data_IF_672967695372
#
_entry.id   IF_672967695372
#
_cell.length_a   1.000
_cell.length_b   1.000
_cell.length_c   1.000
_cell.angle_alpha   90.00
_cell.angle_beta   90.00
_cell.angle_gamma   90.00
#
_symmetry.space_group_name_H-M   'P 1'
#
loop_
_entity.id
_entity.type
_entity.pdbx_description
1 polymer ?
#
# COMPACT_ATOMS: atom_id res chain seq x y z
N UNK A 1 9.46 3.15 -7.16
CA UNK A 1 8.50 2.59 -5.98
C UNK A 1 7.11 2.26 -6.99
N UNK A 2 6.85 1.31 -7.09
CA UNK A 2 5.29 1.00 -7.24
C UNK A 2 4.71 1.91 -7.47
N UNK A 3 4.04 2.21 -8.73
CA UNK A 3 2.59 3.51 -8.34
C UNK A 3 1.65 2.56 -8.11
N UNK A 4 0.64 3.17 -7.60
CA UNK A 4 -1.03 2.48 -7.26
C UNK A 4 -1.47 1.53 -7.86
N UNK A 5 -1.56 2.14 -9.45
CA UNK A 5 -1.56 0.99 -10.08
C UNK A 5 -1.24 -0.54 -9.76
N UNK A 6 0.06 -0.45 -9.51
CA UNK A 6 0.90 -1.74 -9.14
C UNK A 6 0.14 -2.56 -7.83
N UNK A 7 0.06 -1.52 -7.23
CA UNK A 7 -0.51 -2.26 -5.42
C UNK A 7 -1.69 -2.20 -5.79
N UNK A 8 -2.61 -1.86 -6.59
CA UNK A 8 -4.25 -2.23 -6.98
C UNK A 8 -4.45 -3.62 -7.52
N UNK A 9 -3.31 -3.63 -8.78
CA UNK A 9 -3.08 -5.13 -9.47
C UNK A 9 -2.66 -6.16 -9.00
N UNK A 10 -2.04 -5.94 -8.10
CA UNK A 10 -1.24 -6.92 -6.61
C UNK A 10 -2.35 -7.08 -6.09
N UNK A 11 -3.36 -6.38 -5.53
CA UNK A 11 -4.26 -6.84 -4.46
C UNK A 11 -5.36 -7.87 -5.39
N UNK A 12 -5.19 -7.15 -6.15
CA UNK A 12 -6.59 -8.05 -7.20
C UNK A 12 -6.02 -9.27 -7.37
N UNK A 13 -5.03 -9.51 -7.94
CA UNK A 13 -4.38 -10.72 -7.83
C UNK A 13 -4.20 -11.92 -6.79
N UNK A 14 -4.01 -11.32 -5.94
CA UNK A 14 -4.38 -12.01 -4.34
C UNK A 14 -5.40 -12.37 -4.17
N UNK A 15 -6.65 -11.58 -4.63
CA UNK A 15 -7.88 -11.90 -4.66
C UNK A 15 -7.81 -13.29 -5.31
N UNK A 16 -7.80 -12.82 -6.66
CA UNK A 16 -8.00 -13.97 -7.53
C UNK A 16 -7.43 -15.49 -7.29
N UNK A 17 -6.35 -15.54 -6.35
CA UNK A 17 -5.73 -16.79 -6.83
C UNK A 17 -6.41 -17.72 -5.43
N UNK A 18 -6.92 -17.32 -4.49
CA UNK A 18 -7.80 -18.08 -3.53
C UNK A 18 -7.12 -18.25 -2.78
N UNK A 19 -5.70 -17.43 -2.34
CA UNK A 19 -4.46 -18.07 -1.11
C UNK A 19 -4.96 -17.24 0.07
N UNK A 20 -3.72 -17.03 0.96
CA UNK A 20 -3.94 -17.15 1.98
C UNK A 20 -4.23 -15.71 2.48
N UNK A 21 -4.36 -14.25 1.33
CA UNK A 21 -5.44 -13.04 1.33
C UNK A 21 -6.55 -13.25 0.64
N UNK A 22 -6.59 -14.32 0.01
CA UNK A 22 -8.33 -14.46 -0.30
C UNK A 22 -8.73 -14.70 0.77
N UNK A 23 -8.72 -15.98 1.18
CA UNK A 23 -9.24 -16.85 2.56
C UNK A 23 -9.19 -16.37 3.91
N UNK A 24 -8.24 -15.42 4.25
CA UNK A 24 -8.13 -14.03 5.47
C UNK A 24 -8.76 -12.69 5.10
N UNK A 25 -8.93 -12.23 4.13
CA UNK A 25 -9.92 -10.72 4.18
C UNK A 25 -10.57 -11.13 3.89
N UNK A 26 -11.60 -10.23 4.81
CA UNK A 26 -13.76 -10.33 5.18
C UNK A 26 -13.31 -8.90 4.10
N UNK A 27 -12.89 -7.94 4.54
CA UNK A 27 -13.48 -6.21 4.07
C UNK A 27 -12.57 -6.26 3.00
N UNK A 28 -12.65 -6.33 2.24
CA UNK A 28 -11.85 -6.08 0.35
C UNK A 28 -11.72 -4.45 0.78
N UNK A 29 -12.40 -4.03 0.76
CA UNK A 29 -12.45 -2.48 0.85
C UNK A 29 -11.36 -1.54 1.64
N UNK A 30 -11.68 -2.00 3.03
CA UNK A 30 -10.70 -1.76 3.56
C UNK A 30 -8.75 -2.52 3.51
N UNK A 31 -8.82 -3.97 2.79
CA UNK A 31 -7.63 -3.90 2.44
C UNK A 31 -7.21 -2.91 1.18
N UNK A 32 -7.86 -2.69 0.45
CA UNK A 32 -7.62 -2.06 -0.75
C UNK A 32 -6.95 -0.52 -0.42
N UNK A 33 -8.25 -0.07 0.40
CA UNK A 33 -7.74 1.30 0.94
C UNK A 33 -6.53 1.10 1.34
N UNK A 34 -5.99 0.49 2.32
CA UNK A 34 -4.84 -0.30 3.63
C UNK A 34 -3.51 -0.18 2.22
N UNK A 35 -3.64 -1.03 0.68
CA UNK A 35 -2.77 -1.02 0.32
C UNK A 35 -2.43 -0.02 -0.52
N UNK A 36 -3.12 1.40 0.21
CA UNK A 36 -2.82 3.00 -0.24
C UNK A 36 -2.26 3.91 0.54
N UNK A 37 -2.29 3.49 1.83
CA UNK A 37 -2.36 4.02 2.78
C UNK A 37 -0.70 4.84 3.38
N UNK A 38 0.11 3.60 2.90
CA UNK A 38 1.32 4.34 3.69
C UNK A 38 2.12 5.44 2.24
N UNK A 39 1.29 5.94 1.13
CA UNK A 39 1.83 6.44 -0.16
C UNK A 39 1.06 7.62 0.23
N UNK A 40 -0.38 7.78 0.92
CA UNK A 40 -0.88 8.92 1.25
C UNK A 40 -0.10 10.18 1.47
N UNK A 41 0.02 10.32 2.95
CA UNK A 41 0.99 11.13 3.96
C UNK A 41 2.14 11.46 3.05
N UNK A 42 2.51 10.97 2.42
CA UNK A 42 3.97 11.42 1.80
C UNK A 42 3.65 12.40 0.88
N UNK A 43 2.30 12.75 0.49
CA UNK A 43 1.96 14.09 -0.47
C UNK A 43 2.49 13.57 -2.17
N UNK A 44 2.54 12.85 -2.37
CA UNK A 44 2.51 13.04 -4.18
C UNK A 44 1.54 12.21 -4.88
N UNK A 45 1.26 11.61 -4.16
CA UNK A 45 -0.40 10.86 -5.16
C UNK A 45 -1.91 12.03 -4.49
N UNK A 46 -2.21 12.40 -3.71
CA UNK A 46 -3.13 12.81 -2.78
C UNK A 46 -2.92 14.37 -2.77
N UNK A 47 -4.01 15.22 -3.51
CA UNK A 47 -3.68 16.36 -3.33
C UNK A 47 -4.04 17.16 -2.00
N UNK A 48 -3.46 17.91 -1.90
CA UNK A 48 -3.92 18.65 -0.22
C UNK A 48 -3.66 18.33 0.84
N UNK A 49 -2.41 17.45 0.48
CA UNK A 49 -2.16 16.76 2.07
C UNK A 49 -0.72 18.16 2.50
N UNK A 50 -1.49 18.84 3.68
CA UNK A 50 -1.38 19.67 4.17
C UNK A 50 0.43 19.96 4.89
N UNK A 51 0.54 18.70 5.19
CA UNK A 51 1.80 18.63 6.45
C UNK A 51 2.13 17.02 5.99
N UNK A 52 3.00 17.03 4.70
CA UNK A 52 3.41 15.31 4.77
C UNK A 52 4.52 14.92 5.31
N UNK A 53 4.11 13.21 5.80
CA UNK A 53 5.18 12.64 6.58
C UNK A 53 6.06 11.97 5.65
N UNK A 54 7.06 11.81 6.33
CA UNK A 54 8.83 11.51 5.60
C UNK A 54 8.32 10.00 4.99
N UNK A 55 8.51 9.62 3.81
CA UNK A 55 8.40 8.11 3.30
C UNK A 55 9.42 7.82 4.21
N UNK A 56 10.03 7.36 4.77
CA UNK A 56 10.88 6.71 5.62
C UNK A 56 10.35 5.76 7.11
N UNK A 57 9.43 7.44 7.25
CA UNK A 57 8.02 6.94 8.07
C UNK A 57 7.29 6.40 8.09
N UNK A 58 6.40 6.32 6.95
CA UNK A 58 4.92 5.86 6.75
C UNK A 58 5.81 4.64 5.89
N UNK A 59 6.51 4.04 5.78
CA UNK A 59 7.01 2.86 4.82
C UNK A 59 7.90 1.94 6.16
N UNK A 60 7.99 2.36 7.07
CA UNK A 60 9.22 1.91 8.00
C UNK A 60 10.33 1.68 7.40
N UNK A 61 10.67 3.02 6.48
CA UNK A 61 11.79 2.74 5.20
C UNK A 61 13.12 2.98 6.30
N UNK A 62 14.07 2.11 5.64
CA UNK A 62 16.12 2.35 5.92
C UNK A 62 16.25 4.06 5.49
N UNK A 63 17.46 4.81 5.89
CA UNK A 63 17.86 5.95 5.36
C UNK A 63 18.46 5.36 3.82
N UNK A 64 18.63 4.03 3.56
CA UNK A 64 19.11 4.29 2.10
C UNK A 64 18.66 4.63 1.07
N UNK A 65 19.60 4.94 -0.26
CA UNK A 65 19.33 5.50 -1.00
C UNK A 65 18.09 5.04 -1.68
N UNK A 66 17.95 3.47 -2.00
CA UNK A 66 16.77 2.81 -2.61
C UNK A 66 16.25 2.36 -1.32
N UNK A 67 15.62 2.95 -0.20
CA UNK A 67 14.68 2.42 1.17
C UNK A 67 14.33 1.18 0.67
N UNK A 68 14.65 -0.05 1.77
CA UNK A 68 13.18 -1.04 1.72
C UNK A 68 12.44 -0.94 3.07
N UNK A 69 11.29 -0.80 3.33
CA UNK A 69 10.41 -1.12 4.10
C UNK A 69 10.80 -2.28 5.36
N UNK A 70 10.94 -2.00 6.41
CA UNK A 70 10.95 -3.07 7.55
C UNK A 70 9.39 -3.64 7.65
N UNK A 71 8.81 -4.44 6.52
CA UNK A 71 7.47 -4.83 6.73
C UNK A 71 7.25 -5.67 8.12
N UNK A 72 7.93 -6.49 8.71
CA UNK A 72 8.38 -7.49 9.59
C UNK A 72 7.80 -6.59 11.04
N UNK A 73 8.50 -5.26 10.81
CA UNK A 73 8.30 -4.57 12.32
C UNK A 73 6.74 -4.36 11.51
N UNK A 74 6.34 -3.50 10.96
CA UNK A 74 4.86 -3.07 10.96
C UNK A 74 4.30 -3.97 11.45
N UNK A 75 4.31 -5.77 10.90
CA UNK A 75 3.42 -6.78 11.35
C UNK A 75 3.82 -7.01 12.67
N UNK A 76 4.80 -7.22 13.16
CA UNK A 76 4.55 -6.90 14.93
C UNK A 76 4.60 -6.15 15.97
N UNK A 77 4.29 -4.89 15.34
CA UNK A 77 3.62 -3.61 16.10
C UNK A 77 2.06 -3.72 15.38
N UNK A 78 1.38 -3.87 14.53
CA UNK A 78 -0.10 -3.51 14.39
C UNK A 78 -0.68 -5.23 13.97
N UNK A 79 -0.09 -5.49 12.72
CA UNK A 79 -1.05 -6.71 12.42
C UNK A 79 -1.23 -7.99 13.63
N UNK A 80 0.01 -8.19 14.16
CA UNK A 80 -0.05 -9.56 14.90
C UNK A 80 -1.11 -9.09 16.23
N UNK A 81 -0.91 -7.91 16.74
CA UNK A 81 -1.92 -7.81 18.04
C UNK A 81 -3.28 -7.47 17.52
N UNK A 82 -3.71 -7.42 16.69
CA UNK A 82 -4.94 -7.03 15.94
C UNK A 82 -5.36 -8.83 15.07
N UNK A 83 -4.78 -9.49 14.69
CA UNK A 83 -5.02 -11.09 14.58
C UNK A 83 -5.38 -11.70 15.84
N UNK A 84 -4.27 -11.67 16.91
CA UNK A 84 -4.82 -11.94 18.26
C UNK A 84 -6.13 -11.66 19.25
N UNK A 85 -6.31 -10.35 19.01
CA UNK A 85 -7.80 -9.53 19.24
C UNK A 85 -8.59 -10.27 18.83
N UNK A 86 -8.92 -10.49 17.33
CA UNK A 86 -9.71 -11.00 16.51
C UNK A 86 -9.89 -12.97 16.57
N UNK A 87 -9.08 -13.55 17.61
CA UNK A 87 -8.54 -14.67 17.86
C UNK A 87 -8.54 -15.71 16.27
N UNK A 88 -7.83 -14.82 15.58
CA UNK A 88 -7.17 -14.88 14.00
C UNK A 88 -6.21 -16.31 14.34
N UNK A 89 -5.64 -15.87 15.22
CA UNK A 89 -3.93 -16.75 15.87
C UNK A 89 -4.49 -17.15 17.06
N UNK A 90 -4.40 -18.49 16.81
CA UNK A 90 -4.43 -18.93 18.49
C UNK A 90 -2.88 -19.35 18.88
N UNK A 91 -3.10 -19.25 20.40
CA UNK A 91 -1.90 -19.97 20.96
C UNK A 91 -0.78 -19.16 21.31
N UNK A 92 -0.84 -17.80 21.01
CA UNK A 92 1.11 -16.73 21.44
C UNK A 92 0.50 -16.47 22.95
N UNK A 93 0.94 -16.50 23.46
CA UNK A 93 0.71 -15.55 25.10
C UNK A 93 0.88 -14.10 24.50
N UNK A 94 -0.12 -13.26 25.36
CA UNK A 94 0.31 -12.25 24.88
C UNK A 94 1.38 -11.96 26.09
N UNK A 95 2.53 -11.06 24.56
CA UNK A 95 3.54 -10.53 25.54
C UNK A 95 3.40 -9.46 26.46
N UNK A 96 3.56 -9.66 28.02
CA UNK A 96 3.14 -9.03 28.86
C UNK A 96 3.36 -7.39 28.99
N UNK A 97 4.22 -7.38 28.15
CA UNK A 97 5.10 -6.08 28.18
C UNK A 97 4.80 -5.16 26.45
N UNK A 98 3.90 -5.28 25.80
CA UNK A 98 3.91 -4.71 24.50
C UNK A 98 3.72 -2.94 24.93
N UNK A 99 5.12 -3.05 25.04
CA UNK A 99 5.41 -1.07 25.32
C UNK A 99 4.88 -0.29 24.50
N UNK A 100 3.07 0.42 24.68
CA UNK A 100 2.55 1.25 24.20
C UNK A 100 3.44 1.85 22.59
N UNK A 101 3.31 1.79 21.90
CA UNK A 101 3.97 2.02 20.86
C UNK A 101 4.37 3.63 21.10
N UNK A 102 5.90 3.66 21.25
CA UNK A 102 5.92 4.74 22.06
C UNK A 102 5.89 5.79 20.54
N UNK A 103 5.38 6.90 21.06
CA UNK A 103 4.50 7.64 20.05
C UNK A 103 5.56 8.32 18.90
N UNK A 104 5.85 7.48 17.96
CA UNK A 104 7.53 7.85 16.92
C UNK A 104 6.99 9.29 16.88
N UNK A 105 8.11 10.38 17.34
CA UNK A 105 8.13 11.07 17.08
C UNK A 105 8.00 12.14 15.30
N UNK A 106 6.84 12.15 15.18
CA UNK A 106 6.35 12.55 13.22
C UNK A 106 7.77 13.97 13.31
N UNK A 107 8.87 13.21 12.77
CA UNK A 107 9.54 14.18 11.93
C UNK A 107 9.11 14.23 11.20
N UNK A 108 8.73 15.90 11.20
CA UNK A 108 7.96 16.42 10.01
C UNK A 108 9.05 16.94 8.70
N UNK A 109 9.69 16.40 8.29
CA UNK A 109 10.79 16.44 6.77
C UNK A 109 9.64 17.84 6.34
N UNK A 110 9.96 18.95 5.98
CA UNK A 110 10.42 20.05 4.96
C UNK A 110 10.66 19.01 3.69
N UNK A 111 9.60 18.50 3.40
CA UNK A 111 9.69 17.89 2.08
C UNK A 111 9.81 18.86 1.06
N UNK A 112 11.01 18.81 0.29
CA UNK A 112 11.32 19.80 -1.03
C UNK A 112 10.07 19.56 -2.02
N UNK A 113 9.36 19.84 -2.21
CA UNK A 113 8.25 20.03 -3.12
C UNK A 113 8.55 20.59 -4.47
N UNK A 114 9.70 21.05 -4.82
CA UNK A 114 10.13 21.72 -5.81
C UNK A 114 9.83 20.73 -7.18
N UNK A 115 9.87 19.85 -7.08
CA UNK A 115 10.18 18.50 -8.07
C UNK A 115 8.90 17.95 -8.81
N UNK A 116 7.64 18.08 -8.44
CA UNK A 116 6.55 16.72 -8.54
C UNK A 116 5.30 17.65 -8.18
N UNK A 117 5.06 18.32 -9.38
CA UNK A 117 3.33 18.70 -9.81
C UNK A 117 2.66 17.66 -9.27
N UNK A 118 1.55 17.69 -8.16
CA UNK A 118 0.78 16.67 -7.93
C UNK A 118 -0.26 16.38 -8.95
N UNK A 119 0.08 15.17 -9.08
CA UNK A 119 -0.46 14.34 -10.10
C UNK A 119 -2.11 14.63 -10.62
N UNK A 120 -2.43 15.32 -9.30
CA UNK A 120 -4.06 15.28 -9.61
C UNK A 120 -4.71 16.43 -9.01
N UNK A 121 -3.47 17.85 -8.98
CA UNK A 121 -4.00 19.34 -8.78
C UNK A 121 -4.78 19.48 -9.20
N UNK A 122 -5.96 20.05 -8.80
CA UNK A 122 -7.38 20.67 -9.90
C UNK A 122 -7.94 19.85 -10.66
N UNK A 123 -7.69 18.86 -10.49
CA UNK A 123 -8.86 17.93 -10.62
C UNK A 123 -10.09 17.56 -10.02
N UNK A 124 -11.50 17.80 -10.35
CA UNK A 124 -12.40 17.77 -9.95
C UNK A 124 -12.85 15.93 -9.49
N UNK A 125 -12.62 15.70 -8.08
CA UNK A 125 -12.79 14.13 -8.10
C UNK A 125 -13.60 14.14 -6.85
N UNK A 126 -14.66 13.15 -8.22
CA UNK A 126 -15.98 12.59 -7.27
C UNK A 126 -16.22 11.22 -7.30
N UNK A 127 -15.62 10.72 -6.38
CA UNK A 127 -15.84 9.33 -6.37
C UNK A 127 -17.51 8.45 -6.63
N UNK A 128 -17.72 7.84 -7.00
CA UNK A 128 -18.93 7.30 -7.08
C UNK A 128 -19.03 6.74 -5.97
N UNK A 129 -20.36 6.68 -5.55
CA UNK A 129 -20.73 6.36 -3.95
C UNK A 129 -21.45 5.03 -4.36
N UNK A 130 -20.86 4.10 -4.18
CA UNK A 130 -21.25 2.38 -4.45
C UNK A 130 -21.02 2.04 -2.77
N UNK A 131 -22.05 1.19 -2.30
CA UNK A 131 -21.88 0.41 -1.40
C UNK A 131 -23.03 -0.11 -1.29
N UNK A 132 -22.63 -1.58 -0.41
CA UNK A 132 -24.02 -2.40 0.10
C UNK A 132 -24.25 -1.89 1.17
N UNK A 133 -25.80 -2.22 1.49
CA UNK A 133 -25.85 -2.33 3.25
C UNK A 133 -25.16 -2.85 3.85
N UNK A 134 -24.56 -3.88 3.48
CA UNK A 134 -23.42 -4.66 4.71
C UNK A 134 -22.24 -3.44 4.93
N UNK A 135 -21.78 -2.67 4.11
CA UNK A 135 -20.96 -1.65 4.33
C UNK A 135 -21.08 -0.80 4.92
N UNK A 136 -22.39 -0.63 5.21
CA UNK A 136 -22.88 0.49 6.22
C UNK A 136 -23.02 0.10 8.18
N UNK A 137 -22.87 -1.40 8.16
CA UNK A 137 -22.15 -2.24 9.23
C UNK A 137 -21.03 -1.07 10.18
N UNK A 138 -20.95 -0.73 11.05
CA UNK A 138 -20.25 -0.23 12.26
C UNK A 138 -20.27 -0.42 13.66
N UNK A 139 -20.73 -1.93 13.77
CA UNK A 139 -20.86 -2.47 14.70
C UNK A 139 -19.07 -2.78 15.53
N UNK A 140 -19.03 -2.79 16.57
CA UNK A 140 -17.30 -3.15 17.27
C UNK A 140 -16.67 -4.08 16.36
N UNK A 141 -16.99 -5.37 16.06
CA UNK A 141 -17.02 -6.68 15.90
C UNK A 141 -16.20 -6.30 14.06
N UNK A 142 -17.12 -5.46 13.22
CA UNK A 142 -17.19 -5.07 11.97
C UNK A 142 -15.94 -4.37 11.74
N UNK A 143 -16.12 -3.22 12.65
CA UNK A 143 -14.90 -2.35 12.48
C UNK A 143 -13.54 -2.93 13.32
N UNK A 144 -13.57 -3.67 14.41
CA UNK A 144 -12.34 -4.46 14.40
C UNK A 144 -11.93 -4.68 13.47
N UNK A 145 -13.09 -5.91 12.29
CA UNK A 145 -12.30 -6.83 11.73
C UNK A 145 -11.98 -5.86 10.25
N UNK A 146 -12.40 -5.05 9.83
CA UNK A 146 -12.17 -4.07 8.75
C UNK A 146 -10.52 -3.12 9.50
N UNK A 147 -10.68 -3.19 9.96
CA UNK A 147 -9.54 -2.59 10.98
C UNK A 147 -7.78 -3.05 10.62
N UNK A 148 -8.27 -4.78 10.57
CA UNK A 148 -7.55 -5.85 10.42
C UNK A 148 -6.98 -5.67 9.29
N UNK A 149 -8.19 -6.20 8.31
CA UNK A 149 -8.07 -5.61 7.01
C UNK A 149 -7.41 -5.08 6.30
N UNK A 150 -7.46 -3.20 6.85
CA UNK A 150 -6.83 -2.36 6.77
C UNK A 150 -5.67 -2.72 6.80
N UNK A 151 -5.01 -2.90 7.89
CA UNK A 151 -3.33 -3.01 8.55
C UNK A 151 -3.11 -4.35 7.94
N UNK A 152 -3.49 -5.42 6.85
CA UNK A 152 -3.03 -5.86 6.32
C UNK A 152 -3.22 -5.50 4.53
N UNK A 153 -3.32 -4.44 4.13
CA UNK A 153 -3.37 -3.86 2.96
C UNK A 153 -2.23 -3.04 3.26
N UNK A 154 -2.10 -2.41 4.65
CA UNK A 154 -0.67 -1.89 4.17
C UNK A 154 0.81 -2.97 4.67
N UNK A 155 0.69 -3.78 5.24
CA UNK A 155 1.51 -4.78 5.11
C UNK A 155 2.03 -5.27 3.87
N UNK A 156 1.11 -5.60 3.07
CA UNK A 156 1.21 -5.80 1.66
C UNK A 156 2.09 -5.15 0.67
N UNK A 157 1.59 -4.02 1.13
CA UNK A 157 2.12 -2.49 0.51
C UNK A 157 3.69 -2.71 0.97
N UNK A 158 4.21 -2.31 2.05
CA UNK A 158 5.14 -2.35 2.27
C UNK A 158 5.69 -3.77 2.49
N UNK A 159 5.91 -4.74 2.08
CA UNK A 159 6.27 -6.16 1.85
C UNK A 159 6.84 -5.99 0.16
N UNK A 160 5.35 -5.71 -0.46
CA UNK A 160 5.40 -5.03 -2.24
C UNK A 160 6.78 -4.84 -2.18
N UNK A 161 6.66 -3.49 -1.81
CA UNK A 161 7.52 -1.98 -1.54
C UNK A 161 9.45 -2.48 -0.96
N UNK A 162 9.28 -3.48 -0.41
CA UNK A 162 10.25 -3.86 -0.13
C UNK A 162 11.04 -5.17 -1.06
N UNK A 163 10.02 -6.15 -1.60
CA UNK A 163 10.71 -6.82 -2.54
C UNK A 163 10.93 -6.07 -3.98
N UNK A 164 10.24 -4.97 -4.59
CA UNK A 164 10.62 -4.50 -5.60
C UNK A 164 12.05 -3.41 -5.62
N UNK A 165 11.87 -3.13 -3.99
CA UNK A 165 13.32 -1.50 -3.67
C UNK A 165 14.71 -3.00 -4.05
N UNK A 166 14.42 -4.76 -3.47
CA UNK A 166 15.64 -5.15 -3.32
C UNK A 166 15.74 -5.48 -4.64
N UNK A 167 14.67 -5.83 -5.64
CA UNK A 167 15.36 -6.30 -6.66
C UNK A 167 15.68 -5.36 -7.55
N UNK A 168 15.24 -4.06 -7.62
CA UNK A 168 15.86 -2.83 -8.18
C UNK A 168 17.33 -2.88 -7.61
N UNK A 169 17.68 -2.82 -6.47
CA UNK A 169 19.10 -2.48 -5.96
C UNK A 169 19.79 -3.67 -6.84
N UNK A 170 19.27 -5.03 -6.62
CA UNK A 170 20.51 -6.29 -7.45
C UNK A 170 20.07 -6.11 -8.87
N UNK A 171 19.25 -5.70 -9.36
CA UNK A 171 19.22 -5.06 -10.77
C UNK A 171 20.58 -4.23 -11.23
N UNK A 172 20.91 -3.17 -10.29
CA UNK A 172 21.72 -2.05 -10.73
C UNK A 172 22.99 -2.07 -9.71
N UNK A 173 23.38 -3.28 -9.12
CA UNK A 173 24.50 -4.24 -9.06
C UNK A 173 24.72 -4.73 -9.75
N UNK A 174 24.13 -5.52 -10.38
CA UNK A 174 24.52 -6.11 -11.78
C UNK A 174 25.11 -5.21 -12.82
N UNK A 175 24.53 -4.29 -13.11
CA UNK A 175 25.03 -3.01 -14.41
C UNK A 175 26.57 -2.84 -13.50
N UNK A 176 26.41 -3.03 -12.44
CA UNK A 176 27.52 -2.03 -11.97
C UNK A 176 27.41 -0.52 -12.10
N UNK A 177 25.83 -0.14 -11.76
CA UNK A 177 26.07 1.02 -11.62
C UNK A 177 25.41 1.88 -10.26
N UNK A 178 24.95 2.98 -10.21
CA UNK A 178 25.14 3.27 -8.77
C UNK A 178 23.76 4.21 -8.49
N UNK A 179 22.90 4.33 -7.31
CA UNK A 179 21.80 4.91 -7.26
C UNK A 179 22.25 6.74 -7.66
N UNK A 180 21.37 7.01 -8.56
CA UNK A 180 21.57 8.72 -8.93
C UNK A 180 19.97 8.88 -9.68
N UNK A 181 20.37 10.59 -9.79
CA UNK A 181 18.79 11.08 -10.02
C UNK A 181 18.59 10.46 -11.44
N UNK A 182 19.58 10.69 -12.55
CA UNK A 182 19.55 10.13 -13.72
C UNK A 182 18.36 8.47 -13.34
N UNK A 183 19.27 8.11 -13.20
CA UNK A 183 18.41 6.11 -12.49
C UNK A 183 17.09 6.37 -11.88
N UNK A 184 17.08 6.87 -10.84
CA UNK A 184 15.75 7.11 -9.85
C UNK A 184 14.71 7.38 -11.13
N UNK A 185 14.79 8.58 -11.97
CA UNK A 185 13.84 9.05 -12.97
C UNK A 185 13.52 7.84 -14.29
N UNK A 186 14.64 7.34 -14.41
CA UNK A 186 13.55 6.17 -15.70
C UNK A 186 13.43 5.35 -14.75
N UNK A 187 14.18 4.73 -13.42
CA UNK A 187 13.22 3.97 -12.77
C UNK A 187 11.86 4.26 -12.68
N UNK A 188 11.64 5.02 -12.28
CA UNK A 188 10.20 5.55 -11.93
C UNK A 188 9.23 5.69 -12.97
N UNK A 189 9.76 6.58 -14.23
CA UNK A 189 9.01 5.96 -15.23
C UNK A 189 8.86 5.00 -16.14
N UNK A 190 9.37 4.04 -15.91
CA UNK A 190 9.33 2.29 -16.13
C UNK A 190 8.02 2.08 -15.15
N UNK A 191 8.10 1.87 -13.99
CA UNK A 191 7.06 1.46 -13.08
C UNK A 191 5.79 2.18 -13.41
N UNK A 192 5.40 3.59 -13.85
CA UNK A 192 4.83 4.35 -14.34
C UNK A 192 4.15 3.49 -15.90
N UNK A 193 4.95 2.91 -16.48
CA UNK A 193 4.85 2.57 -17.74
C UNK A 193 4.38 1.14 -17.43
N UNK A 194 4.93 0.34 -16.53
CA UNK A 194 4.68 -1.05 -16.23
C UNK A 194 3.02 -0.96 -15.38
N UNK A 195 2.63 -0.33 -15.05
CA UNK A 195 1.61 0.02 -14.03
C UNK A 195 0.57 -0.19 -15.36
N UNK A 196 0.39 0.53 -16.40
CA UNK A 196 -0.43 0.95 -17.38
C UNK A 196 -0.37 -0.26 -18.34
N UNK A 197 0.43 -1.11 -18.25
CA UNK A 197 0.21 -3.05 -19.07
C UNK A 197 -1.11 -3.51 -18.43
N UNK A 198 -1.14 -2.83 -16.81
CA UNK A 198 -1.81 -3.91 -15.92
C UNK A 198 -3.32 -3.74 -16.45
N UNK A 199 -4.40 -4.87 -16.49
CA UNK A 199 -5.62 -4.38 -16.15
C UNK A 199 -6.09 -4.24 -14.61
N UNK A 200 -6.79 -3.54 -14.41
CA UNK A 200 -7.14 -2.92 -12.92
C UNK A 200 -8.51 -2.44 -13.41
N UNK A 201 -9.28 -3.17 -12.18
CA UNK A 201 -10.66 -2.88 -12.36
C UNK A 201 -11.13 -1.98 -10.53
N UNK A 202 -10.54 -2.64 -9.42
CA UNK A 202 -10.82 -2.23 -8.26
C UNK A 202 -10.39 -1.47 -7.88
N UNK A 203 -11.31 -0.23 -6.66
CA UNK A 203 -10.84 0.60 -6.07
C UNK A 203 -11.37 0.79 -5.23
N UNK A 204 -10.75 1.41 -3.79
CA UNK A 204 -11.76 1.53 -2.46
C UNK A 204 -13.09 2.98 -2.83
N UNK A 205 -14.01 2.39 -2.03
CA UNK A 205 -15.38 2.99 -2.14
C UNK A 205 -15.33 3.71 -0.45
N UNK A 206 -16.37 5.06 -1.01
CA UNK A 206 -16.78 5.46 0.17
C UNK A 206 -17.89 5.22 0.89
N UNK A 207 -17.71 4.08 2.03
CA UNK A 207 -18.81 3.92 2.68
C UNK A 207 -18.18 4.18 4.22
N UNK A 208 -19.46 4.33 4.92
CA UNK A 208 -19.27 4.88 6.58
C UNK A 208 -18.11 3.72 7.43
N UNK A 209 -18.22 2.39 7.08
CA UNK A 209 -17.29 1.37 7.53
C UNK A 209 -15.96 1.44 7.36
N UNK A 210 -15.40 1.59 5.91
CA UNK A 210 -14.34 2.44 5.50
C UNK A 210 -13.58 3.65 6.45
N UNK A 211 -14.63 4.81 6.36
CA UNK A 211 -14.00 6.30 6.71
C UNK A 211 -14.14 5.86 8.64
N UNK A 212 -14.72 4.96 9.23
CA UNK A 212 -14.36 5.11 10.65
C UNK A 212 -13.20 4.02 10.99
N UNK A 213 -13.01 2.73 10.14
CA UNK A 213 -12.12 1.99 10.40
C UNK A 213 -10.76 2.86 9.69
N UNK A 214 -10.51 3.68 9.13
CA UNK A 214 -9.38 4.12 8.70
C UNK A 214 -9.42 5.63 9.91
N UNK A 215 -10.68 6.88 10.46
CA UNK A 215 -10.07 6.99 12.09
C UNK A 215 -9.46 6.22 13.01
N UNK A 216 -9.70 4.95 13.13
CA UNK A 216 -8.63 4.34 14.17
C UNK A 216 -7.60 3.93 13.68
N UNK A 217 -6.72 4.21 12.58
CA UNK A 217 -5.53 4.26 12.02
C UNK A 217 -4.27 4.32 12.66
N UNK A 218 -3.64 3.50 13.47
CA UNK A 218 -2.87 3.66 14.63
C UNK A 218 -1.54 4.33 14.24
N UNK A 219 -1.46 4.49 13.42
CA UNK A 219 -0.03 5.08 12.76
C UNK A 219 0.45 6.61 12.85
N UNK A 220 -0.79 7.05 11.74
CA UNK A 220 -1.02 8.64 11.60
C UNK A 220 -2.43 8.57 11.32
N UNK A 221 -2.70 9.85 11.65
CA UNK A 221 -4.04 10.42 11.19
C UNK A 221 -4.15 10.79 10.03
N UNK A 222 -5.61 10.17 9.11
CA UNK A 222 -6.04 10.31 7.76
C UNK A 222 -7.51 11.01 8.08
N UNK A 223 -7.48 12.12 8.02
CA UNK A 223 -8.93 12.84 8.29
C UNK A 223 -10.12 12.49 6.95
N UNK A 224 -11.37 12.46 6.97
CA UNK A 224 -12.20 11.79 6.33
C UNK A 224 -11.91 12.52 4.92
N UNK A 225 -11.29 13.72 5.08
CA UNK A 225 -11.56 14.31 3.66
C UNK A 225 -10.09 14.20 2.84
N UNK A 226 -8.99 13.39 3.05
CA UNK A 226 -7.99 12.87 2.93
C UNK A 226 -8.39 11.73 2.34
N UNK A 227 -9.02 10.95 3.26
CA UNK A 227 -9.95 9.80 3.13
C UNK A 227 -10.37 9.30 1.42
N UNK A 228 -11.02 10.42 1.60
CA UNK A 228 -12.15 10.50 0.24
C UNK A 228 -11.59 11.12 -0.70
N UNK A 229 -10.63 12.31 -0.74
CA UNK A 229 -9.97 12.48 -2.26
C UNK A 229 -8.91 11.43 -2.58
N UNK A 230 -8.15 9.96 -1.23
CA UNK A 230 -7.73 9.66 -2.02
C UNK A 230 -8.45 8.68 -2.81
N UNK A 231 -9.90 7.90 -2.49
CA UNK A 231 -10.96 7.18 -3.37
C UNK A 231 -11.23 7.94 -4.67
N UNK A 232 -10.70 8.59 -4.56
CA UNK A 232 -10.84 9.65 -5.96
C UNK A 232 -9.93 9.79 -7.28
N UNK A 233 -8.90 9.66 -6.49
CA UNK A 233 -7.70 9.58 -7.43
C UNK A 233 -7.30 7.90 -7.34
N UNK A 234 -7.94 6.96 -6.85
CA UNK A 234 -8.26 5.32 -7.12
C UNK A 234 -8.74 5.24 -8.33
N UNK A 235 -10.30 5.90 -8.11
CA UNK A 235 -11.13 5.64 -9.07
C UNK A 235 -10.54 6.18 -10.26
N UNK A 236 -10.10 7.74 -10.40
CA UNK A 236 -9.58 8.10 -11.67
C UNK A 236 -8.27 7.55 -12.00
N UNK A 237 -7.68 6.75 -11.38
CA UNK A 237 -6.33 6.27 -11.93
C UNK A 237 -6.60 4.71 -12.19
N UNK A 238 -7.57 3.96 -12.02
CA UNK A 238 -8.42 2.80 -12.56
C UNK A 238 -9.09 3.09 -13.98
N UNK A 239 -9.21 4.33 -13.77
CA UNK A 239 -10.36 4.96 -14.98
C UNK A 239 -9.78 5.26 -15.99
N UNK A 240 -8.58 5.31 -15.73
CA UNK A 240 -7.50 5.47 -16.95
C UNK A 240 -6.57 4.86 -17.19
N UNK A 241 -6.44 3.90 -16.33
CA UNK A 241 -5.68 2.61 -16.56
C UNK A 241 -6.44 1.52 -17.09
N UNK A 242 -6.35 1.26 -18.13
CA UNK A 242 -7.31 0.07 -18.95
C UNK A 242 -6.59 -1.14 -19.28
N UNK A 243 -5.54 -0.92 -18.86
CA UNK A 243 -4.49 -2.01 -19.68
C UNK A 243 -4.11 -2.69 -20.80
N UNK A 244 -4.05 -1.28 -21.76
CA UNK A 244 -4.16 -1.09 -23.09
C UNK A 244 -2.60 -1.25 -23.25
N UNK A 245 -1.91 -0.51 -22.95
CA UNK A 245 -0.52 -0.40 -22.97
C UNK A 245 0.09 -1.84 -23.11
N UNK A 246 0.40 -2.57 -24.81
CA UNK A 246 0.86 -3.97 -25.15
C UNK A 246 2.30 -3.78 -25.16
N UNK A 247 3.37 -2.71 -25.38
CA UNK A 247 4.60 -2.27 -25.76
C UNK A 247 4.75 -0.81 -25.29
N UNK A 248 5.46 -1.07 -23.26
CA UNK A 248 6.06 0.39 -22.72
C UNK A 248 7.35 0.51 -23.19
N UNK A 249 7.42 2.07 -23.56
CA UNK A 249 8.78 1.94 -23.89
C UNK A 249 9.67 2.12 -22.46
N UNK A 250 9.98 0.92 -22.11
CA UNK A 250 10.73 0.83 -20.89
C UNK A 250 12.45 1.45 -21.21
N UNK A 251 13.50 1.99 -19.98
CA UNK A 251 14.69 3.27 -20.52
C UNK A 251 16.01 2.43 -19.52
N UNK A 252 15.06 1.64 -18.54
CA UNK A 252 15.88 0.73 -17.43
C UNK A 252 15.55 -0.47 -17.27
N UNK A 253 14.65 -0.89 -16.76
CA UNK A 253 13.77 -2.03 -16.34
C UNK A 253 13.21 -2.70 -17.94
N UNK A 254 12.84 -3.97 -17.69
CA UNK A 254 12.88 -4.73 -18.81
C UNK A 254 11.09 -5.53 -18.22
N UNK A 255 10.99 -5.72 -19.53
CA UNK A 255 9.45 -6.46 -19.15
C UNK A 255 9.83 -7.84 -18.32
N UNK A 256 10.68 -8.68 -18.71
CA UNK A 256 11.00 -9.96 -17.82
C UNK A 256 10.85 -9.96 -16.47
N UNK A 257 12.07 -8.06 -15.67
CA UNK A 257 12.04 -8.37 -14.70
C UNK A 257 10.80 -8.21 -14.10
N UNK A 258 10.08 -7.09 -14.44
CA UNK A 258 8.76 -6.39 -14.28
C UNK A 258 7.66 -7.76 -13.99
N UNK A 259 7.84 -8.77 -15.10
CA UNK A 259 6.76 -9.88 -14.90
C UNK A 259 7.20 -10.29 -13.18
N UNK A 260 8.16 -11.32 -13.75
CA UNK A 260 9.06 -11.68 -12.35
C UNK A 260 8.89 -11.02 -11.16
N UNK A 261 9.11 -9.76 -10.58
CA UNK A 261 9.09 -9.48 -9.53
C UNK A 261 7.67 -9.07 -9.10
N UNK A 262 6.87 -8.91 -10.30
CA UNK A 262 5.11 -9.14 -9.84
C UNK A 262 4.42 -10.41 -9.22
N UNK A 263 4.81 -11.54 -9.95
CA UNK A 263 4.62 -13.06 -9.78
C UNK A 263 5.55 -13.04 -7.99
N UNK A 264 6.75 -12.57 -7.97
CA UNK A 264 7.07 -13.25 -6.87
C UNK A 264 6.45 -11.88 -5.40
N UNK A 265 6.13 -11.18 -5.79
CA UNK A 265 5.42 -10.08 -4.99
C UNK A 265 4.30 -11.26 -4.17
N UNK A 266 3.05 -11.81 -5.45
CA UNK A 266 2.31 -12.15 -5.32
C UNK A 266 2.32 -12.85 -4.46
N UNK A 267 3.33 -14.34 -5.20
CA UNK A 267 3.47 -15.50 -4.10
C UNK A 267 3.80 -15.40 -2.97
N UNK A 268 4.82 -14.37 -2.48
CA UNK A 268 5.39 -14.27 -1.38
C UNK A 268 4.84 -13.65 -0.42
N UNK A 269 3.93 -13.01 -0.21
CA UNK A 269 3.01 -12.18 0.10
C UNK A 269 1.49 -13.43 0.54
N UNK A 270 1.28 -14.06 -0.08
CA UNK A 270 0.60 -15.21 0.12
C UNK A 270 0.90 -16.66 1.08
N UNK A 271 2.33 -16.30 0.78
CA UNK A 271 3.17 -17.44 1.35
C UNK A 271 3.57 -17.06 3.07
N UNK A 272 4.02 -15.84 3.06
CA UNK A 272 4.31 -15.34 4.47
C UNK A 272 2.63 -15.33 5.41
N UNK A 273 1.48 -14.44 4.69
CA UNK A 273 0.66 -14.06 5.37
C UNK A 273 0.31 -15.69 5.85
N UNK A 274 0.01 -17.45 5.10
CA UNK A 274 0.06 -17.95 5.83
C UNK A 274 1.06 -18.89 6.45
N UNK A 275 2.14 -18.33 6.50
CA UNK A 275 2.89 -18.89 7.49
C UNK A 275 2.88 -18.20 9.31
N UNK A 276 2.45 -16.71 8.99
CA UNK A 276 2.36 -15.90 10.10
C UNK A 276 0.86 -15.64 10.60
N UNK A 277 0.27 -16.58 9.99
CA UNK A 277 -1.28 -16.60 10.80
C UNK A 277 -2.01 -18.35 10.98
N UNK A 278 -0.47 -19.23 10.86
CA UNK A 278 -0.62 -20.48 11.00
C UNK A 278 -0.61 -20.98 12.95
N UNK A 279 -1.20 -21.30 13.59
CA UNK A 279 -1.37 -21.54 15.00
C UNK A 279 0.39 -22.55 15.57
#
# INVERSE_FOLDING_TARGET
MPSWNIHIAQSEQLFSRNGAVACTVRDRNAFLFGALVPDIPVGYMVPGVREPIAYRITHFATPEPIPKPREHEFWADYVAPAAERLGIVEGRVPIADAIAPASIAIERETVNRIHYPQRYEGVTINPPKQGSPADDDCSPAALDRSGFDLLLGVWTHLLADNIWNTRVNEFLDALGDKPSEQFRIKKQGDFDWFGKTLPITSFPRDTPRLIAAVAAFPQYELDERTVLMTIGVAHEIVRENQGALDHPPYRLLTSEFFSTVSAEVVETTDRLLAERLQP
#
